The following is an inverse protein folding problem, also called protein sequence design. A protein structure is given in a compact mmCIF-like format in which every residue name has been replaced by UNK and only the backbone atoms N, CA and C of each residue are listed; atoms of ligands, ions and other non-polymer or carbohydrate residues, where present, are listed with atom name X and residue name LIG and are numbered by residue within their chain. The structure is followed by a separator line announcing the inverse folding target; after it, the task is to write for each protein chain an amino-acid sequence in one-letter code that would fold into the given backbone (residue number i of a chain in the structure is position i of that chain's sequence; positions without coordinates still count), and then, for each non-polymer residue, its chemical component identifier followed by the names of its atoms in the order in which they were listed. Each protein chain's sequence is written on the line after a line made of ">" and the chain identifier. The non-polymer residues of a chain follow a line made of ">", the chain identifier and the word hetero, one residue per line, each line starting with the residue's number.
data_IF_402929763114
#
_entry.id   IF_402929763114
#
_cell.length_a   1.000
_cell.length_b   1.000
_cell.length_c   1.000
_cell.angle_alpha   90.00
_cell.angle_beta   90.00
_cell.angle_gamma   90.00
#
_symmetry.space_group_name_H-M   'P 1'
#
loop_
_entity.id
_entity.type
_entity.pdbx_description
1 polymer ?
#
# COMPACT_ATOMS: atom_id res chain seq x y z
N UNK A 1 -1.30 -1.87 -15.55
CA UNK A 1 -0.15 -2.02 -14.52
C UNK A 1 -1.10 -1.75 -13.16
N UNK A 2 -1.02 -3.22 -12.35
CA UNK A 2 -2.21 -3.03 -11.23
C UNK A 2 -1.88 -2.41 -9.98
N UNK A 3 -2.20 -1.41 -9.34
CA UNK A 3 -1.94 -0.69 -8.26
C UNK A 3 -2.76 -1.44 -6.93
N UNK A 4 -2.59 -1.41 -5.66
CA UNK A 4 -3.85 -1.56 -5.01
C UNK A 4 -5.09 -0.56 -5.00
N UNK A 5 -5.67 -0.79 -5.41
CA UNK A 5 -6.74 0.58 -5.87
C UNK A 5 -7.56 0.80 -4.89
N UNK A 6 -7.77 0.17 -4.00
CA UNK A 6 -8.64 -0.05 -2.72
C UNK A 6 -7.04 0.37 -1.42
N UNK A 7 -6.43 0.91 -1.45
CA UNK A 7 -5.30 1.22 -0.57
C UNK A 7 -5.95 2.44 0.29
N UNK A 8 -6.82 2.88 0.36
CA UNK A 8 -7.20 3.95 1.52
C UNK A 8 -8.42 3.28 2.34
N UNK A 9 -8.77 2.12 1.78
CA UNK A 9 -9.31 1.18 3.11
C UNK A 9 -7.96 0.88 4.29
N UNK A 10 -7.12 1.20 4.34
CA UNK A 10 -6.03 1.18 5.09
C UNK A 10 -6.29 2.25 6.07
N UNK A 11 -6.61 3.49 6.21
CA UNK A 11 -6.84 4.32 6.24
C UNK A 11 -8.54 3.85 7.51
N UNK A 12 -8.85 2.88 7.44
CA UNK A 12 -10.64 2.88 7.41
C UNK A 12 -11.62 4.00 7.07
N UNK A 13 -11.34 4.47 5.54
CA UNK A 13 -11.66 5.47 4.97
C UNK A 13 -12.75 4.98 4.33
N UNK A 14 -14.34 5.21 4.05
CA UNK A 14 -15.48 4.56 3.25
C UNK A 14 -14.94 5.00 1.85
N UNK A 15 -15.58 4.14 0.76
CA UNK A 15 -15.15 4.20 -0.30
C UNK A 15 -15.93 5.39 -0.64
N UNK A 16 -17.47 5.88 -0.01
CA UNK A 16 -17.75 7.02 -0.76
C UNK A 16 -17.30 8.17 -0.18
N UNK A 17 -16.33 8.50 0.36
CA UNK A 17 -15.33 9.58 1.18
C UNK A 17 -14.17 9.79 0.07
N UNK A 18 -13.66 8.17 -0.21
CA UNK A 18 -12.88 7.94 -1.52
C UNK A 18 -12.91 8.59 -2.75
N UNK A 19 -14.31 8.26 -2.75
CA UNK A 19 -15.29 8.67 -4.58
C UNK A 19 -15.56 10.01 -4.72
N UNK A 20 -15.68 11.02 -3.06
CA UNK A 20 -15.77 12.41 -3.86
C UNK A 20 -14.49 13.32 -3.65
N UNK A 21 -13.30 12.05 -3.36
CA UNK A 21 -11.66 13.10 -3.53
C UNK A 21 -11.77 13.81 -4.87
N UNK A 22 -11.37 14.56 -5.43
CA UNK A 22 -10.67 14.80 -6.68
C UNK A 22 -9.30 13.61 -7.09
N UNK A 23 -8.37 13.53 -8.14
CA UNK A 23 -7.72 13.12 -8.56
C UNK A 23 -6.73 13.36 -7.83
N UNK A 24 -6.14 15.02 -7.71
CA UNK A 24 -4.85 15.49 -6.86
C UNK A 24 -4.89 14.63 -5.43
N UNK A 25 -6.25 15.07 -5.07
CA UNK A 25 -6.54 14.65 -3.70
C UNK A 25 -5.76 13.03 -2.44
N UNK A 26 -6.13 12.20 -4.22
CA UNK A 26 -6.59 10.37 -4.45
C UNK A 26 -5.10 10.74 -4.33
N UNK A 27 -4.26 11.54 -5.26
CA UNK A 27 -2.79 10.76 -5.61
C UNK A 27 -1.75 11.62 -4.24
N UNK A 28 -2.57 12.53 -3.21
CA UNK A 28 -1.77 12.60 -2.08
C UNK A 28 -1.71 11.87 -1.26
N UNK A 29 -3.38 11.78 -1.04
CA UNK A 29 -3.67 10.42 0.13
C UNK A 29 -2.66 9.22 -0.36
N UNK A 30 -2.62 9.00 -1.45
CA UNK A 30 -1.81 7.39 -1.56
C UNK A 30 -0.25 7.89 -1.42
N UNK A 31 0.16 9.29 -1.47
CA UNK A 31 1.46 8.88 -1.13
C UNK A 31 1.71 9.19 0.42
N UNK A 32 0.66 9.80 1.07
CA UNK A 32 1.24 9.51 1.88
C UNK A 32 0.63 8.20 2.79
N UNK A 33 0.35 7.32 2.42
CA UNK A 33 -0.24 6.14 2.40
C UNK A 33 0.80 5.40 2.53
N UNK A 34 1.57 5.50 1.22
CA UNK A 34 2.78 5.17 1.35
C UNK A 34 3.98 5.05 2.15
N UNK A 35 4.41 6.39 2.36
CA UNK A 35 5.11 6.76 3.76
C UNK A 35 4.26 6.10 5.07
N UNK A 36 3.47 5.78 5.48
CA UNK A 36 2.59 4.83 6.71
C UNK A 36 2.60 4.28 6.57
N UNK A 37 3.06 3.31 5.53
CA UNK A 37 3.40 1.72 5.17
C UNK A 37 4.59 1.25 5.36
N UNK A 38 5.43 2.56 4.95
CA UNK A 38 6.92 1.91 5.23
C UNK A 38 7.27 2.05 6.54
N UNK A 39 6.55 3.42 7.45
CA UNK A 39 6.70 3.36 8.75
C UNK A 39 6.44 1.82 9.48
N UNK A 40 5.03 1.69 9.12
CA UNK A 40 4.50 0.50 10.22
C UNK A 40 5.30 -0.83 9.76
N UNK A 41 5.93 -0.82 8.09
CA UNK A 41 6.73 -2.05 8.21
C UNK A 41 7.90 -2.15 8.66
N UNK A 42 8.34 -0.98 9.83
CA UNK A 42 9.20 -1.27 10.39
C UNK A 42 8.96 -1.97 11.72
N UNK A 43 7.98 -2.14 12.18
CA UNK A 43 7.82 -2.50 13.47
C UNK A 43 7.18 -3.72 13.15
N UNK A 44 5.88 -4.04 11.89
CA UNK A 44 5.57 -5.08 11.12
C UNK A 44 5.88 -5.29 10.21
N UNK A 45 6.46 -6.51 9.97
CA UNK A 45 6.94 -6.59 8.70
C UNK A 45 5.91 -7.46 7.69
N UNK A 46 4.77 -7.36 7.95
CA UNK A 46 3.99 -8.17 7.18
C UNK A 46 2.47 -7.06 7.25
N UNK A 47 1.94 -6.30 6.35
CA UNK A 47 0.80 -5.52 6.55
C UNK A 47 -0.49 -5.55 5.56
N UNK A 48 -1.55 -5.30 5.85
CA UNK A 48 -2.69 -5.82 4.97
C UNK A 48 -3.37 -4.30 4.22
N UNK A 49 -3.21 -4.26 2.99
CA UNK A 49 -3.65 -2.93 2.35
C UNK A 49 -4.63 -3.11 1.81
N UNK A 50 -6.24 -2.99 1.68
CA UNK A 50 -7.15 -3.52 1.37
C UNK A 50 -7.07 -4.27 0.51
N UNK A 51 -7.28 -5.09 -0.66
CA UNK A 51 -7.12 -5.90 -1.19
C UNK A 51 -5.70 -6.72 -1.35
N UNK A 52 -4.55 -5.73 -0.35
CA UNK A 52 -3.38 -6.54 -1.11
C UNK A 52 -2.61 -6.72 0.05
N UNK A 53 -1.45 -7.29 -0.16
CA UNK A 53 -0.43 -7.62 1.31
C UNK A 53 0.61 -6.80 0.58
N UNK A 54 1.52 -6.24 2.05
CA UNK A 54 2.58 -5.58 1.69
C UNK A 54 3.52 -6.41 3.28
N UNK A 55 4.90 -6.90 2.27
CA UNK A 55 5.69 -7.73 3.26
C UNK A 55 7.57 -7.53 2.42
N UNK A 56 7.82 -6.29 4.16
CA UNK A 56 9.25 -6.08 4.00
C UNK A 56 10.27 -7.46 4.25
N UNK A 57 11.16 -7.33 3.05
CA UNK A 57 12.14 -8.55 4.04
C UNK A 57 13.44 -7.80 3.98
N UNK A 58 13.96 -7.73 5.03
CA UNK A 58 15.37 -7.19 5.39
C UNK A 58 16.18 -7.74 4.94
N UNK A 59 16.39 -9.05 4.76
CA UNK A 59 17.17 -10.24 4.41
C UNK A 59 18.12 -9.61 2.85
N UNK A 60 17.04 -9.10 2.45
CA UNK A 60 17.08 -8.67 1.03
C UNK A 60 16.93 -7.56 0.16
N UNK A 61 16.39 -6.46 1.52
CA UNK A 61 16.58 -5.30 1.27
C UNK A 61 15.13 -4.76 0.18
N UNK A 62 14.11 -5.95 0.02
CA UNK A 62 13.13 -5.62 -0.81
C UNK A 62 11.74 -5.29 0.13
N UNK A 63 10.51 -4.92 -0.38
CA UNK A 63 9.02 -5.12 -0.30
C UNK A 63 8.50 -5.60 -1.22
N UNK A 64 8.16 -7.01 -0.87
CA UNK A 64 6.79 -7.55 -1.67
C UNK A 64 5.56 -7.22 -1.76
N UNK A 65 5.17 -6.54 -3.14
CA UNK A 65 3.65 -6.05 -3.02
C UNK A 65 2.84 -7.12 -3.66
N UNK A 66 1.90 -8.01 -2.71
CA UNK A 66 0.61 -9.20 -3.58
C UNK A 66 -0.78 -8.28 -3.66
N UNK A 67 -1.12 -8.72 -5.06
CA UNK A 67 -2.78 -8.15 -4.98
C UNK A 67 -2.88 -9.64 -5.50
N UNK A 68 -4.49 -9.64 -4.85
CA UNK A 68 -5.32 -10.90 -5.45
C UNK A 68 -4.38 -11.98 -5.65
N UNK A 69 -3.29 -12.54 -4.43
CA UNK A 69 -2.60 -13.56 -4.43
C UNK A 69 -2.23 -14.42 -6.55
N UNK A 70 -2.18 -13.15 -6.77
CA UNK A 70 -1.84 -13.61 -8.72
C UNK A 70 -0.40 -12.74 -9.34
N UNK A 71 -0.48 -10.92 -8.35
CA UNK A 71 0.74 -10.27 -8.88
C UNK A 71 1.50 -9.80 -7.77
N UNK A 72 2.70 -10.64 -7.79
CA UNK A 72 3.64 -9.98 -6.66
C UNK A 72 4.51 -9.21 -7.69
N UNK A 73 4.62 -7.52 -6.90
CA UNK A 73 5.41 -6.57 -7.34
C UNK A 73 6.75 -6.55 -6.02
N UNK A 74 8.12 -6.56 -6.47
CA UNK A 74 9.35 -6.68 -5.79
C UNK A 74 9.88 -5.08 -5.73
N UNK A 75 10.07 -4.34 -4.48
CA UNK A 75 10.52 -2.78 -4.86
C UNK A 75 11.99 -3.14 -3.99
N UNK A 76 13.20 -2.68 -4.24
CA UNK A 76 14.19 -2.79 -4.41
C UNK A 76 14.54 -1.84 -3.46
N UNK A 77 15.08 -1.04 -1.81
CA UNK A 77 15.00 -0.02 -1.49
C UNK A 77 16.77 -0.01 -1.00
N UNK A 78 17.84 0.04 -2.72
CA UNK A 78 18.83 0.26 -3.05
C UNK A 78 19.14 2.00 -2.46
#
# INVERSE_FOLDING_TARGET
>A
MHSIGDGYLFFEMETADWEELEEAQRVELMEALADDVFYALGEEPVLHVGGGVVAYRPKHHIIEVSVDQKEIRIIRLI
#
